data_IF_249951429598
#
_entry.id   IF_249951429598
#
_cell.length_a   1.000
_cell.length_b   1.000
_cell.length_c   1.000
_cell.angle_alpha   90.00
_cell.angle_beta   90.00
_cell.angle_gamma   90.00
#
_symmetry.space_group_name_H-M   'P 1'
#
loop_
_entity.id
_entity.type
_entity.pdbx_description
1 polymer ?
#
# COMPACT_ATOMS: atom_id res chain seq x y z
N UNK A 1 -11.38 -5.33 3.67
CA UNK A 1 -10.66 -4.54 4.34
C UNK A 1 -11.47 -3.50 5.03
N UNK A 2 -10.59 -3.11 6.35
CA UNK A 2 -11.83 -1.77 6.87
C UNK A 2 -11.38 -0.86 7.19
N UNK A 3 -11.79 0.30 7.48
CA UNK A 3 -11.14 1.77 7.83
C UNK A 3 -10.06 1.62 8.54
N UNK A 4 -10.56 1.07 10.02
CA UNK A 4 -9.73 0.66 10.96
C UNK A 4 -8.77 0.07 10.40
N UNK A 5 -8.86 -1.24 9.62
CA UNK A 5 -7.56 -1.55 9.29
C UNK A 5 -6.71 -1.22 8.29
N UNK A 6 -7.53 0.06 7.72
CA UNK A 6 -6.67 0.79 6.70
C UNK A 6 -5.69 1.51 8.01
N UNK A 7 -6.81 2.77 8.39
CA UNK A 7 -5.72 3.44 9.36
C UNK A 7 -4.57 2.52 10.28
N UNK A 8 -5.16 1.85 10.78
CA UNK A 8 -3.66 0.65 11.48
C UNK A 8 -2.43 0.57 10.53
N UNK A 9 -2.88 0.17 9.45
CA UNK A 9 -1.36 -0.22 8.40
C UNK A 9 -0.75 1.05 8.25
N UNK A 10 -1.36 2.25 7.80
CA UNK A 10 -0.87 3.62 7.32
C UNK A 10 0.04 3.84 8.83
N UNK A 11 -0.39 4.02 9.56
CA UNK A 11 -0.16 4.55 11.14
C UNK A 11 1.36 3.41 11.65
N UNK A 12 1.15 2.20 11.16
CA UNK A 12 2.28 1.11 11.91
C UNK A 12 2.95 0.90 10.91
N UNK A 13 2.80 0.56 9.54
CA UNK A 13 3.46 -0.19 8.28
C UNK A 13 4.22 0.91 7.38
N UNK A 14 3.63 1.95 7.57
CA UNK A 14 3.98 3.23 6.42
C UNK A 14 4.56 4.21 7.07
N UNK A 15 3.79 4.75 8.36
CA UNK A 15 4.28 6.71 8.85
C UNK A 15 6.14 5.72 9.30
N UNK A 16 5.39 4.74 10.47
CA UNK A 16 6.45 4.27 11.54
C UNK A 16 7.79 3.75 10.66
N UNK A 17 8.08 3.20 9.52
CA UNK A 17 8.75 2.04 8.61
C UNK A 17 9.22 3.67 7.68
N UNK A 18 8.37 4.54 6.99
CA UNK A 18 9.06 5.13 6.00
C UNK A 18 9.71 6.51 6.43
N UNK A 19 11.05 6.09 5.84
CA UNK A 19 12.27 7.44 6.43
C UNK A 19 12.08 8.84 5.25
N UNK A 20 10.86 8.96 4.97
CA UNK A 20 10.52 10.28 4.18
C UNK A 20 9.19 10.74 4.76
N UNK A 21 9.37 11.94 4.92
CA UNK A 21 8.20 12.65 4.90
C UNK A 21 6.59 12.40 3.84
N UNK A 22 5.78 11.94 4.35
CA UNK A 22 4.63 11.65 3.37
C UNK A 22 3.69 12.65 3.39
N UNK A 23 3.63 13.99 2.88
CA UNK A 23 2.76 14.65 2.53
C UNK A 23 1.55 14.38 1.95
N UNK A 24 1.41 13.66 0.85
CA UNK A 24 0.23 13.22 0.33
C UNK A 24 -0.25 11.68 0.04
N UNK A 25 -1.56 11.29 0.74
CA UNK A 25 -1.95 9.75 0.08
C UNK A 25 -2.96 9.77 -1.24
N UNK A 26 -2.37 9.17 -2.33
CA UNK A 26 -3.29 8.82 -3.08
C UNK A 26 -4.24 7.56 -3.36
N UNK A 27 -5.35 7.82 -3.06
CA UNK A 27 -6.54 6.37 -3.01
C UNK A 27 -7.61 6.43 -4.12
N UNK A 28 -7.73 5.03 -4.67
CA UNK A 28 -9.30 4.97 -4.65
C UNK A 28 -10.53 5.55 -4.18
N UNK A 29 -11.51 5.20 -4.54
CA UNK A 29 -12.52 5.97 -3.61
C UNK A 29 -13.13 5.01 -2.75
N UNK A 30 -12.82 3.69 -2.15
CA UNK A 30 -13.18 2.76 -1.71
C UNK A 30 -13.43 3.08 -0.37
N UNK A 31 -14.35 1.88 0.32
CA UNK A 31 -15.09 2.09 1.76
C UNK A 31 -14.13 2.38 2.95
N UNK A 32 -13.14 1.32 2.56
CA UNK A 32 -12.07 1.88 3.19
C UNK A 32 -10.83 2.86 3.50
N UNK A 33 -11.00 4.22 2.64
CA UNK A 33 -10.38 4.98 2.72
C UNK A 33 -11.60 5.99 2.73
N UNK A 34 -12.26 6.08 2.33
CA UNK A 34 -13.26 7.26 2.24
C UNK A 34 -14.64 6.66 2.98
N UNK A 35 -15.21 7.83 3.31
CA UNK A 35 -16.17 7.84 4.59
C UNK A 35 -16.42 9.26 5.23
N UNK A 36 -17.45 8.83 6.24
CA UNK A 36 -17.95 10.17 7.05
C UNK A 36 -16.44 11.33 7.46
N UNK A 37 -16.87 12.10 8.05
CA UNK A 37 -16.09 12.88 9.30
C UNK A 37 -15.33 12.21 9.99
N UNK A 38 -15.23 11.16 10.67
CA UNK A 38 -14.96 10.06 11.94
C UNK A 38 -14.24 9.48 10.95
N UNK A 39 -14.25 9.02 9.83
CA UNK A 39 -13.53 7.49 9.02
C UNK A 39 -12.35 7.71 9.63
N UNK A 40 -11.87 6.84 9.94
CA UNK A 40 -11.05 6.27 10.44
C UNK A 40 -9.56 6.50 9.74
N UNK A 41 -9.34 6.25 8.54
CA UNK A 41 -8.45 6.37 7.95
C UNK A 41 -7.89 7.78 7.57
N UNK A 42 -8.93 8.89 7.34
CA UNK A 42 -9.05 9.94 7.33
C UNK A 42 -8.64 10.62 8.61
N UNK A 43 -9.23 10.32 9.65
CA UNK A 43 -8.51 11.02 10.80
C UNK A 43 -6.81 10.47 11.23
N UNK A 44 -6.95 9.43 10.75
CA UNK A 44 -4.90 9.11 10.44
C UNK A 44 -4.24 9.71 9.60
N UNK A 45 -5.00 9.89 8.95
CA UNK A 45 -4.02 11.32 7.61
C UNK A 45 -3.81 12.45 8.29
N UNK A 46 -4.95 12.85 9.05
CA UNK A 46 -5.25 14.25 9.52
C UNK A 46 -4.35 14.75 10.13
N UNK A 47 -4.21 13.57 11.66
CA UNK A 47 -3.48 13.12 12.94
C UNK A 47 -1.98 13.55 12.84
N UNK A 48 -1.68 13.01 11.47
CA UNK A 48 0.02 12.77 10.93
C UNK A 48 0.36 14.27 10.02
N UNK A 49 -0.33 15.09 9.90
CA UNK A 49 -0.64 16.11 8.79
C UNK A 49 -0.64 15.63 6.95
N UNK A 50 -0.92 14.49 6.86
CA UNK A 50 -0.75 13.98 5.41
C UNK A 50 -2.00 14.69 4.93
N UNK A 51 -2.34 15.09 3.54
CA UNK A 51 -2.95 15.17 2.67
C UNK A 51 -3.40 13.82 2.24
N UNK A 52 -5.43 13.81 2.25
CA UNK A 52 -5.96 12.69 1.44
C UNK A 52 -5.90 13.08 -0.04
N UNK A 53 -5.93 12.44 -0.84
CA UNK A 53 -6.40 12.94 -2.19
C UNK A 53 -7.06 11.55 -2.86
N UNK A 54 -7.69 11.51 -3.81
CA UNK A 54 -8.80 10.26 -4.57
C UNK A 54 -8.73 10.70 -6.23
N UNK A 55 -8.85 9.19 -6.50
CA UNK A 55 -8.84 9.29 -8.22
C UNK A 55 -10.02 9.54 -8.30
N UNK A 56 -10.12 10.22 -9.63
CA UNK A 56 -11.85 10.82 -10.25
C UNK A 56 -13.06 9.46 -10.28
N UNK A 57 -13.42 9.37 -10.14
CA UNK A 57 -14.44 8.36 -10.84
C UNK A 57 -14.36 8.25 -12.09
N UNK A 58 -14.22 7.12 -12.82
CA UNK A 58 -14.50 6.42 -13.70
C UNK A 58 -12.78 6.58 -14.41
N UNK A 59 -11.79 6.80 -13.66
CA UNK A 59 -10.44 6.80 -14.30
C UNK A 59 -9.33 6.26 -13.55
N UNK A 60 -9.71 4.50 -14.04
CA UNK A 60 -8.75 3.71 -13.12
C UNK A 60 -7.33 3.95 -13.58
N UNK A 61 -6.95 4.58 -14.73
CA UNK A 61 -5.47 4.43 -14.96
C UNK A 61 -4.64 5.67 -14.00
N UNK A 62 -5.41 6.41 -13.29
CA UNK A 62 -4.61 7.20 -11.64
C UNK A 62 -4.32 6.00 -10.62
N UNK A 63 -4.72 4.89 -10.98
CA UNK A 63 -4.28 4.03 -9.97
C UNK A 63 -3.66 3.22 -10.37
N UNK A 64 -3.01 3.10 -11.88
CA UNK A 64 -1.98 2.10 -12.27
C UNK A 64 -1.62 1.74 -12.11
N UNK A 65 -0.40 2.32 -10.88
CA UNK A 65 0.39 2.77 -10.89
C UNK A 65 0.61 1.09 -9.81
N UNK A 66 0.10 1.35 -8.72
CA UNK A 66 0.11 0.12 -7.73
C UNK A 66 -0.81 -0.88 -8.23
N UNK A 67 -1.77 -0.79 -9.10
CA UNK A 67 -1.94 -1.71 -9.95
C UNK A 67 -1.22 -3.16 -10.97
N UNK A 68 -0.38 -1.87 -11.34
CA UNK A 68 0.95 -2.52 -12.03
C UNK A 68 2.05 -3.41 -11.17
N UNK A 69 2.30 -2.83 -9.84
CA UNK A 69 2.97 -3.15 -8.49
C UNK A 69 2.15 -4.51 -7.98
N UNK A 70 1.16 -4.52 -7.79
CA UNK A 70 0.25 -5.77 -7.43
C UNK A 70 0.13 -6.71 -8.11
N UNK A 71 -0.13 -6.42 -9.64
CA UNK A 71 -0.13 -7.62 -10.80
C UNK A 71 1.59 -8.40 -10.90
N UNK A 72 2.72 -7.54 -10.46
CA UNK A 72 4.08 -7.44 -10.77
C UNK A 72 4.40 -8.90 -9.34
N UNK A 73 4.27 -8.57 -8.46
CA UNK A 73 4.34 -9.55 -7.29
C UNK A 73 3.74 -10.65 -7.22
N UNK A 74 1.75 -10.63 -7.94
CA UNK A 74 1.30 -11.43 -8.44
C UNK A 74 1.96 -12.87 -9.12
N UNK A 75 2.52 -12.36 -10.67
CA UNK A 75 3.05 -12.86 -11.43
C UNK A 75 4.89 -13.43 -11.52
N UNK A 76 5.40 -12.65 -10.70
CA UNK A 76 6.58 -12.49 -10.81
C UNK A 76 7.05 -13.51 -9.14
N UNK A 77 5.83 -13.89 -8.01
CA UNK A 77 6.34 -14.25 -6.94
C UNK A 77 4.97 -15.60 -6.33
N UNK A 78 3.77 -14.86 -6.29
CA UNK A 78 2.20 -15.41 -5.82
C UNK A 78 2.21 -16.56 -6.88
N UNK A 79 2.72 -16.75 -8.04
CA UNK A 79 1.75 -17.42 -9.04
C UNK A 79 3.17 -18.62 -9.29
N UNK A 80 4.12 -18.85 -8.28
CA UNK A 80 5.46 -19.19 -8.47
C UNK A 80 5.86 -20.22 -7.07
N UNK A 81 5.10 -19.66 -6.47
CA UNK A 81 5.15 -20.12 -4.94
C UNK A 81 4.59 -20.90 -4.18
N UNK A 82 4.74 -21.98 -3.74
CA UNK A 82 3.57 -22.37 -2.65
C UNK A 82 3.78 -21.91 -0.99
N UNK A 83 2.77 -21.81 -0.59
CA UNK A 83 2.56 -21.41 0.89
C UNK A 83 2.09 -22.59 1.98
N UNK A 84 3.05 -22.81 2.78
CA UNK A 84 2.33 -23.61 3.84
C UNK A 84 1.05 -23.60 5.24
N UNK A 85 0.97 -22.00 5.22
CA UNK A 85 0.46 -21.47 5.89
C UNK A 85 0.32 -19.80 5.60
N UNK A 86 -0.80 -18.93 6.08
CA UNK A 86 -0.40 -17.62 5.81
C UNK A 86 0.73 -16.61 6.60
N UNK A 87 1.17 -17.22 7.76
CA UNK A 87 2.02 -16.51 8.06
C UNK A 87 3.48 -16.92 7.35
N UNK A 88 3.36 -17.90 6.88
CA UNK A 88 4.39 -18.42 5.68
C UNK A 88 4.80 -17.50 4.55
N UNK A 89 3.22 -17.42 4.01
CA UNK A 89 2.99 -16.35 2.72
C UNK A 89 3.70 -14.74 3.52
N UNK A 90 3.34 -14.51 4.73
CA UNK A 90 3.21 -13.31 4.99
C UNK A 90 4.78 -13.02 5.07
N UNK A 91 5.78 -13.84 5.24
CA UNK A 91 7.10 -13.80 5.76
C UNK A 91 7.90 -13.67 4.20
N UNK A 92 7.23 -14.84 3.36
CA UNK A 92 7.73 -14.88 2.02
C UNK A 92 7.41 -13.41 1.15
N UNK A 93 6.43 -13.17 1.29
CA UNK A 93 6.06 -11.82 0.92
C UNK A 93 7.08 -10.41 1.13
N UNK A 94 7.16 -10.31 2.61
CA UNK A 94 8.29 -9.49 2.98
C UNK A 94 9.68 -9.43 2.44
N UNK A 95 9.93 -10.85 2.37
CA UNK A 95 11.39 -10.88 1.17
C UNK A 95 11.22 -10.59 -0.08
N UNK A 96 10.12 -11.10 -0.89
CA UNK A 96 10.08 -10.48 -2.14
C UNK A 96 10.29 -9.33 -2.22
N UNK A 97 8.99 -8.63 -1.27
CA UNK A 97 8.85 -7.09 -1.65
C UNK A 97 10.37 -6.41 -1.28
N UNK A 98 11.02 -6.87 -0.44
CA UNK A 98 12.53 -6.19 0.05
C UNK A 98 13.54 -6.68 -1.35
N UNK A 99 13.31 -7.61 -1.93
CA UNK A 99 14.20 -8.20 -3.31
C UNK A 99 13.35 -7.43 -4.03
N UNK A 100 12.47 -7.49 -4.42
CA UNK A 100 12.29 -6.22 -5.76
C UNK A 100 12.50 -5.00 -5.86
N UNK A 101 12.04 -4.30 -4.67
CA UNK A 101 12.95 -2.64 -4.43
C UNK A 101 14.15 -2.77 -4.53
N UNK A 102 14.67 -3.79 -4.46
CA UNK A 102 16.66 -3.57 -4.06
C UNK A 102 16.94 -3.71 -5.37
N UNK A 103 16.43 -4.72 -6.36
CA UNK A 103 16.52 -4.94 -7.72
C UNK A 103 16.08 -4.27 -7.99
N UNK A 104 15.19 -3.69 -8.51
CA UNK A 104 14.58 -2.54 -8.73
C UNK A 104 15.00 -0.99 -9.11
N UNK A 105 16.19 -1.26 -7.68
CA UNK A 105 16.81 0.43 -7.60
C UNK A 105 18.47 0.21 -7.49
N UNK A 106 18.71 -1.16 -8.49
CA UNK A 106 20.69 -1.02 -8.91
C UNK A 106 20.41 0.24 -10.01
N UNK A 107 21.72 1.07 -9.48
CA UNK A 107 22.16 2.03 -10.71
C UNK A 107 22.68 0.55 -11.89
N UNK A 108 21.83 0.66 -12.91
CA UNK A 108 23.11 0.33 -13.69
C UNK A 108 24.75 0.83 -13.50
N UNK A 109 25.58 0.19 -13.54
CA UNK A 109 27.26 0.20 -13.44
C UNK A 109 27.44 0.52 -15.00
#
# INVERSE_FOLDING_TARGET
MTAKSSAKFLSEHVIKLCPYLIECIYSDNGSEYKGSANHAFGVACFENGINQKFTRPAHPQTNGKAERVIRTIMEMWHDKQHFDSPEHGQKELYHFVNFYIQTAYKPIR
#
